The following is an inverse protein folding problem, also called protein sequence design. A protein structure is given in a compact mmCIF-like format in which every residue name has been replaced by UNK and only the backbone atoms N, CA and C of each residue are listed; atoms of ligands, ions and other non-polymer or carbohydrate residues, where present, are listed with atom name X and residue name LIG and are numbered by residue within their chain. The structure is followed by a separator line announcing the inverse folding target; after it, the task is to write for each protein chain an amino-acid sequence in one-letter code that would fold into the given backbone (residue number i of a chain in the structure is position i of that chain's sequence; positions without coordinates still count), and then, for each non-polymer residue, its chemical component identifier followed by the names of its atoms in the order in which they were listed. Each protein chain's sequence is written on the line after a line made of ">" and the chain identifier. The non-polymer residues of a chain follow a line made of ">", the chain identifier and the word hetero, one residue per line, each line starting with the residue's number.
data_IF_469739098239
#
_entry.id   IF_469739098239
#
_cell.length_a   1.000
_cell.length_b   1.000
_cell.length_c   1.000
_cell.angle_alpha   90.00
_cell.angle_beta   90.00
_cell.angle_gamma   90.00
#
_symmetry.space_group_name_H-M   'P 1'
#
loop_
_entity.id
_entity.type
_entity.pdbx_description
1 polymer ?
#
# COMPACT_ATOMS: atom_id res chain seq x y z
N UNK A 1 13.58 6.04 6.80
CA UNK A 1 13.22 7.21 5.78
C UNK A 1 11.83 7.31 6.51
N UNK A 2 11.25 8.38 6.69
CA UNK A 2 10.18 9.23 7.07
C UNK A 2 9.00 8.53 6.44
N UNK A 3 7.87 8.07 6.73
CA UNK A 3 7.09 7.26 5.87
C UNK A 3 6.20 8.52 5.66
N UNK A 4 5.50 8.22 3.88
CA UNK A 4 4.35 9.19 2.92
C UNK A 4 3.00 8.59 4.09
N UNK A 5 2.05 9.32 3.32
CA UNK A 5 0.59 8.94 3.56
C UNK A 5 0.30 7.75 2.81
N UNK A 6 0.84 6.95 1.82
CA UNK A 6 0.43 6.51 0.89
C UNK A 6 0.86 4.99 1.45
N UNK A 7 2.08 5.16 2.57
CA UNK A 7 2.73 3.87 3.14
C UNK A 7 2.30 3.55 4.19
N UNK A 8 1.53 4.69 4.97
CA UNK A 8 0.46 4.88 6.24
C UNK A 8 -0.85 3.82 5.78
N UNK A 9 -1.25 4.38 4.60
CA UNK A 9 -2.13 3.40 4.18
C UNK A 9 -2.54 2.52 3.56
N UNK A 10 -0.99 1.98 2.96
CA UNK A 10 -0.91 0.21 2.74
C UNK A 10 -0.68 -0.33 4.29
N UNK A 11 0.39 -0.04 5.20
CA UNK A 11 0.49 -0.79 6.38
C UNK A 11 -0.92 -0.93 7.10
N UNK A 12 -1.53 -0.13 7.34
CA UNK A 12 -2.87 -0.17 7.66
C UNK A 12 -3.44 -1.46 7.18
N UNK A 13 -4.18 -0.80 5.74
CA UNK A 13 -4.85 -2.21 5.49
C UNK A 13 -4.55 -3.48 5.56
N UNK A 14 -2.50 -3.66 5.61
CA UNK A 14 -1.97 -5.23 6.21
C UNK A 14 -2.22 -6.11 7.18
N UNK A 15 -2.39 -4.76 8.11
CA UNK A 15 -2.72 -5.22 9.70
C UNK A 15 -4.59 -5.27 9.64
N UNK A 16 -5.03 -4.68 8.88
CA UNK A 16 -6.75 -4.67 8.33
C UNK A 16 -7.27 -6.33 7.79
N UNK A 17 -6.20 -6.59 7.05
CA UNK A 17 -6.43 -8.44 5.96
C UNK A 17 -5.91 -9.19 7.34
N UNK A 18 -4.80 -8.82 8.16
CA UNK A 18 -4.22 -10.00 9.01
C UNK A 18 -5.13 -10.55 10.07
N UNK A 19 -5.79 -9.32 10.67
CA UNK A 19 -6.70 -9.35 11.44
C UNK A 19 -7.85 -10.18 10.90
N UNK A 20 -8.45 -9.93 9.75
CA UNK A 20 -10.01 -10.60 8.71
C UNK A 20 -9.38 -12.10 8.62
N UNK A 21 -7.83 -12.57 8.38
CA UNK A 21 -7.44 -13.68 8.63
C UNK A 21 -7.19 -14.52 10.02
N UNK A 22 -7.20 -14.13 11.03
CA UNK A 22 -6.72 -14.19 12.09
C UNK A 22 -7.63 -14.82 12.85
N UNK A 23 -7.50 -16.04 13.67
CA UNK A 23 -8.91 -16.61 15.21
C UNK A 23 -8.30 -16.39 16.30
N UNK A 24 -7.13 -16.67 16.23
CA UNK A 24 -6.20 -16.49 17.32
C UNK A 24 -6.53 -15.10 18.40
N UNK A 25 -6.91 -14.74 19.41
CA UNK A 25 -7.09 -13.23 20.08
C UNK A 25 -6.26 -12.72 20.86
N UNK A 26 -4.96 -13.40 20.68
CA UNK A 26 -3.75 -13.17 21.40
C UNK A 26 -3.26 -11.95 20.27
N UNK A 27 -3.33 -12.48 18.96
CA UNK A 27 -2.89 -12.25 17.96
C UNK A 27 -4.02 -11.00 17.78
N UNK A 28 -4.87 -11.56 17.74
CA UNK A 28 -6.09 -9.83 17.28
C UNK A 28 -6.52 -8.99 18.54
N UNK A 29 -6.09 -8.81 19.42
CA UNK A 29 -5.29 -7.96 20.23
C UNK A 29 -4.20 -7.23 19.91
N UNK A 30 -3.11 -8.05 19.66
CA UNK A 30 -1.87 -7.22 19.12
C UNK A 30 -1.89 -6.52 17.86
N UNK A 31 -2.84 -6.95 16.74
CA UNK A 31 -3.23 -6.31 15.63
C UNK A 31 -3.93 -5.20 15.83
N UNK A 32 -4.95 -5.08 16.77
CA UNK A 32 -5.57 -3.97 17.06
C UNK A 32 -5.06 -3.16 17.47
N UNK A 33 -4.29 -3.22 18.62
CA UNK A 33 -3.61 -2.08 19.11
C UNK A 33 -2.49 -1.69 17.84
N UNK A 34 -1.87 -2.57 16.85
CA UNK A 34 -1.22 -1.81 15.74
C UNK A 34 -2.03 -1.00 15.21
N UNK A 35 -3.52 -2.06 14.40
CA UNK A 35 -4.44 -0.60 13.96
C UNK A 35 -4.62 0.66 14.78
N UNK A 36 -4.54 0.36 15.75
CA UNK A 36 -4.97 2.09 16.82
C UNK A 36 -4.16 2.85 16.32
N UNK A 37 -2.47 1.98 16.78
CA UNK A 37 -1.35 3.22 16.51
C UNK A 37 -1.35 3.73 15.07
N UNK A 38 -1.41 2.96 13.59
CA UNK A 38 -1.28 3.24 12.75
C UNK A 38 -2.56 4.39 12.07
N UNK A 39 -3.52 4.64 13.26
CA UNK A 39 -4.41 5.62 12.57
C UNK A 39 -4.31 6.65 12.83
N UNK A 40 -3.65 6.70 14.49
CA UNK A 40 -2.88 8.00 15.07
C UNK A 40 -1.79 8.01 13.82
N UNK A 41 -1.14 7.81 13.57
CA UNK A 41 -0.06 8.13 12.73
C UNK A 41 -0.68 8.85 11.55
N UNK A 42 -1.44 8.29 10.98
CA UNK A 42 -1.76 8.72 10.17
C UNK A 42 -2.52 10.25 10.07
N UNK A 43 -3.69 10.17 11.43
CA UNK A 43 -4.44 11.34 11.87
C UNK A 43 -3.03 12.45 12.18
N UNK A 44 -1.88 12.37 13.10
CA UNK A 44 -1.06 12.79 13.00
C UNK A 44 0.04 13.60 12.10
N UNK A 45 0.05 12.50 10.91
CA UNK A 45 0.94 13.22 9.32
C UNK A 45 -0.59 14.05 8.87
N UNK A 46 -1.41 13.78 8.79
CA UNK A 46 -2.57 14.72 7.85
C UNK A 46 -2.84 15.80 8.22
N UNK A 47 -2.86 15.96 10.05
CA UNK A 47 -3.04 17.38 10.92
C UNK A 47 -1.44 18.61 10.68
N UNK A 48 -0.27 17.71 10.77
CA UNK A 48 1.07 18.10 10.29
C UNK A 48 1.22 18.61 8.90
N UNK A 49 0.84 18.07 8.13
CA UNK A 49 0.77 18.29 6.67
C UNK A 49 0.14 19.52 6.13
N UNK A 50 -1.19 19.39 6.60
CA UNK A 50 -2.21 20.50 6.71
C UNK A 50 -1.76 22.07 7.28
N UNK A 51 -1.23 21.91 8.49
CA UNK A 51 -0.64 23.01 9.13
C UNK A 51 0.85 23.32 8.47
N UNK A 52 1.86 23.06 7.48
CA UNK A 52 2.11 23.22 6.80
C UNK A 52 3.66 22.58 7.40
N UNK A 53 3.75 21.81 8.28
CA UNK A 53 4.65 21.20 9.08
C UNK A 53 5.44 20.65 8.41
N UNK A 54 4.97 19.88 7.68
CA UNK A 54 5.82 18.66 6.75
C UNK A 54 5.82 19.53 5.30
N UNK A 55 6.80 20.05 4.23
CA UNK A 55 6.49 20.36 3.19
C UNK A 55 6.44 19.92 2.47
N UNK A 56 5.50 19.79 1.29
CA UNK A 56 4.54 19.37 0.31
C UNK A 56 5.85 18.87 -0.54
N UNK A 57 7.20 19.36 -1.02
CA UNK A 57 8.29 18.66 -1.50
C UNK A 57 8.90 17.21 -0.77
N UNK A 58 8.31 17.03 0.74
CA UNK A 58 8.59 15.82 1.45
C UNK A 58 7.19 14.74 1.41
N UNK A 59 6.35 15.24 0.97
CA UNK A 59 4.84 14.48 1.02
C UNK A 59 5.34 13.06 0.11
N UNK A 60 6.10 12.94 -1.14
CA UNK A 60 6.61 12.79 -1.99
C UNK A 60 7.78 11.90 -2.09
N UNK A 61 8.17 11.48 -2.45
CA UNK A 61 9.57 10.38 -3.00
C UNK A 61 9.24 10.19 -4.25
N UNK A 62 10.69 10.52 -4.99
CA UNK A 62 11.75 10.09 -6.09
C UNK A 62 10.95 8.79 -6.51
N UNK A 63 10.25 8.42 -7.52
CA UNK A 63 10.43 6.97 -7.93
C UNK A 63 11.36 6.45 -8.31
N UNK A 64 12.78 5.59 -7.37
CA UNK A 64 13.81 5.46 -7.40
C UNK A 64 14.35 4.21 -7.83
N UNK A 65 13.07 3.08 -8.32
CA UNK A 65 13.21 1.71 -7.84
C UNK A 65 13.14 1.39 -9.47
N UNK A 66 14.45 0.37 -9.75
CA UNK A 66 14.87 -0.06 -10.67
C UNK A 66 14.07 -1.36 -11.25
N UNK A 67 12.96 -1.32 -12.13
CA UNK A 67 12.39 -2.66 -12.49
C UNK A 67 12.45 -2.70 -13.73
N UNK A 68 12.77 -4.04 -14.03
CA UNK A 68 12.65 -4.72 -15.66
C UNK A 68 11.21 -4.39 -16.23
N UNK A 69 11.27 -3.65 -16.74
CA UNK A 69 10.34 -3.10 -17.97
C UNK A 69 9.30 -3.78 -18.53
N UNK A 70 10.51 -5.27 -18.80
CA UNK A 70 9.82 -6.26 -19.85
C UNK A 70 9.14 -7.18 -19.53
N UNK A 71 7.88 -7.47 -19.94
CA UNK A 71 6.87 -7.81 -19.35
C UNK A 71 5.85 -7.88 -18.12
N UNK A 72 6.41 -6.80 -17.34
CA UNK A 72 5.30 -5.96 -16.51
C UNK A 72 5.18 -4.67 -16.58
N UNK A 73 4.00 -4.85 -17.38
CA UNK A 73 3.34 -3.79 -17.75
C UNK A 73 2.15 -3.36 -16.82
N UNK A 74 2.17 -2.66 -16.06
CA UNK A 74 0.46 -2.40 -15.17
C UNK A 74 0.14 -1.05 -15.57
N UNK A 75 -1.39 -1.16 -15.80
CA UNK A 75 -2.13 -0.14 -16.11
C UNK A 75 -1.82 1.29 -15.03
N UNK A 76 -1.90 2.38 -15.39
CA UNK A 76 -1.83 3.42 -14.24
C UNK A 76 -3.27 3.72 -13.50
N UNK A 77 -3.03 4.09 -12.66
CA UNK A 77 -3.47 4.47 -11.43
C UNK A 77 -4.28 5.20 -11.31
N UNK A 78 -5.92 5.90 -10.96
CA UNK A 78 -6.76 6.50 -11.96
C UNK A 78 -7.36 6.76 -10.74
N UNK A 79 -8.10 7.76 -10.98
CA UNK A 79 -9.39 8.04 -9.81
C UNK A 79 -8.89 9.37 -8.93
N UNK A 80 -9.78 9.40 -8.04
CA UNK A 80 -9.76 10.34 -6.76
C UNK A 80 -9.26 9.63 -5.93
N UNK A 81 -8.88 10.45 -4.54
CA UNK A 81 -8.50 10.06 -3.81
C UNK A 81 -8.66 8.65 -2.69
N UNK A 82 -10.11 8.83 -2.79
CA UNK A 82 -11.00 7.76 -2.55
C UNK A 82 -10.39 6.43 -2.91
N UNK A 83 -10.91 6.69 -4.30
CA UNK A 83 -11.24 5.31 -5.33
C UNK A 83 -9.90 5.08 -5.41
N UNK A 84 -8.43 5.50 -5.30
CA UNK A 84 -7.10 5.10 -5.01
C UNK A 84 -6.90 4.61 -3.62
N UNK A 85 -7.61 4.85 -2.97
CA UNK A 85 -7.38 3.91 -1.27
C UNK A 85 -8.08 2.31 -1.58
N UNK A 86 -9.55 3.08 -2.46
CA UNK A 86 -10.18 1.20 -2.62
C UNK A 86 -9.14 0.74 -3.11
N UNK A 87 -8.59 0.75 -4.66
CA UNK A 87 -7.73 0.01 -5.46
C UNK A 87 -6.66 -0.26 -4.60
N UNK A 88 -5.79 0.63 -3.73
CA UNK A 88 -4.86 -0.11 -3.02
C UNK A 88 -5.13 -1.27 -2.21
N UNK A 89 -6.39 -1.06 -1.55
CA UNK A 89 -6.99 -2.25 -1.02
C UNK A 89 -7.22 -3.38 -1.83
N UNK A 90 -8.16 -3.71 -2.78
CA UNK A 90 -7.95 -4.51 -3.32
C UNK A 90 -6.84 -4.91 -4.59
N UNK A 91 -5.64 -4.32 -4.61
CA UNK A 91 -4.71 -5.00 -5.01
C UNK A 91 -3.64 -5.69 -3.61
N UNK A 92 -3.82 -5.12 -2.34
CA UNK A 92 -3.12 -5.54 -1.35
C UNK A 92 -4.26 -7.16 -0.65
N UNK A 93 -5.17 -7.12 -1.14
CA UNK A 93 -6.04 -8.30 -0.95
C UNK A 93 -5.68 -10.01 -2.54
N UNK A 94 -5.65 -8.93 -3.58
CA UNK A 94 -4.93 -9.64 -4.16
C UNK A 94 -3.82 -10.23 -4.07
N UNK A 95 -2.83 -9.42 -3.66
CA UNK A 95 -1.70 -9.82 -3.29
C UNK A 95 -1.48 -11.04 -2.23
N UNK A 96 -2.19 -10.91 -0.89
CA UNK A 96 -2.54 -11.47 -0.24
C UNK A 96 -2.74 -13.05 -0.22
N UNK A 97 -3.58 -13.15 -1.36
CA UNK A 97 -3.95 -14.46 -1.99
C UNK A 97 -2.91 -15.04 -2.56
N UNK A 98 -2.18 -14.41 -3.45
CA UNK A 98 -1.12 -14.97 -4.09
C UNK A 98 -0.22 -15.03 -3.51
N UNK A 99 0.78 -14.60 -2.56
CA UNK A 99 1.13 -14.69 -1.24
C UNK A 99 1.35 -16.23 -0.62
N UNK A 100 -0.49 -16.31 -0.38
CA UNK A 100 -0.18 -17.70 0.17
C UNK A 100 0.21 -19.33 -0.29
N UNK A 101 -0.05 -18.71 -1.96
CA UNK A 101 0.42 -19.55 -2.73
C UNK A 101 1.85 -19.99 -2.75
N UNK A 102 2.40 -18.80 -2.31
CA UNK A 102 3.82 -19.30 -1.88
C UNK A 102 4.23 -20.05 -0.42
N UNK A 103 3.36 -19.80 0.38
CA UNK A 103 3.75 -20.84 1.71
C UNK A 103 3.65 -22.21 1.55
N UNK A 104 2.62 -22.66 0.36
CA UNK A 104 2.37 -24.12 -0.24
C UNK A 104 3.43 -24.11 -1.65
N UNK A 105 4.55 -23.65 -1.86
CA UNK A 105 4.89 -23.20 -3.18
C UNK A 105 5.26 -24.49 -4.02
N UNK A 106 5.68 -26.06 -3.03
CA UNK A 106 5.92 -27.10 -3.20
C UNK A 106 4.85 -27.74 -4.28
N UNK A 107 3.57 -26.99 -3.34
CA UNK A 107 2.85 -27.95 -4.46
C UNK A 107 1.84 -26.89 -5.13
N UNK A 108 2.57 -26.25 -5.66
CA UNK A 108 1.89 -25.31 -6.95
C UNK A 108 2.66 -26.64 -7.98
N UNK A 109 1.94 -26.73 -9.05
CA UNK A 109 2.49 -27.51 -10.43
C UNK A 109 3.31 -26.46 -11.09
N UNK A 110 4.67 -27.19 -11.61
CA UNK A 110 5.72 -26.62 -12.14
C UNK A 110 5.45 -25.38 -12.82
N UNK A 111 4.58 -25.46 -13.95
CA UNK A 111 4.05 -25.15 -14.81
C UNK A 111 3.46 -23.51 -14.51
N UNK A 112 2.99 -23.85 -13.29
CA UNK A 112 2.32 -22.71 -12.44
C UNK A 112 3.01 -21.96 -12.07
N UNK A 113 4.57 -22.40 -11.22
CA UNK A 113 5.32 -21.33 -10.72
C UNK A 113 5.63 -19.85 -11.17
N UNK A 114 5.77 -20.21 -12.50
CA UNK A 114 6.20 -18.63 -12.82
C UNK A 114 5.31 -17.65 -13.39
N UNK A 115 4.20 -18.36 -13.30
CA UNK A 115 2.75 -17.55 -13.74
C UNK A 115 2.50 -16.76 -11.57
N UNK A 116 2.55 -17.71 -10.77
CA UNK A 116 2.69 -17.10 -9.29
C UNK A 116 3.31 -15.65 -9.24
N UNK A 117 4.81 -16.27 -9.74
CA UNK A 117 5.90 -15.41 -9.33
C UNK A 117 5.98 -13.86 -10.46
N UNK A 118 5.41 -13.74 -11.49
CA UNK A 118 4.76 -12.97 -12.53
C UNK A 118 3.45 -12.46 -11.73
N UNK A 119 2.30 -12.94 -11.23
CA UNK A 119 1.42 -12.20 -10.68
C UNK A 119 1.97 -11.15 -9.61
N UNK A 120 2.81 -11.94 -8.41
CA UNK A 120 3.80 -11.19 -7.27
C UNK A 120 3.81 -9.78 -8.01
N UNK A 121 4.77 -9.87 -8.78
CA UNK A 121 5.79 -8.96 -9.67
C UNK A 121 4.90 -7.68 -9.78
N UNK A 122 3.96 -8.05 -10.82
CA UNK A 122 2.72 -7.20 -11.29
C UNK A 122 2.12 -6.32 -9.89
N UNK A 123 1.21 -7.68 -9.17
CA UNK A 123 0.53 -6.86 -8.09
C UNK A 123 1.34 -5.99 -7.02
N UNK A 124 2.52 -6.36 -6.71
CA UNK A 124 3.52 -5.51 -6.22
C UNK A 124 3.49 -3.89 -6.64
N UNK A 125 3.90 -3.93 -8.21
CA UNK A 125 4.10 -3.13 -9.07
C UNK A 125 2.73 -1.95 -8.79
N UNK A 126 1.95 -2.64 -8.94
CA UNK A 126 0.27 -1.76 -9.14
C UNK A 126 0.20 -1.32 -7.15
N UNK A 127 0.37 -1.90 -6.36
CA UNK A 127 0.47 -1.44 -4.97
C UNK A 127 1.49 -0.78 -4.73
N UNK A 128 2.55 -0.50 -5.70
CA UNK A 128 3.41 0.95 -5.15
C UNK A 128 2.94 2.36 -6.13
N UNK A 129 2.21 1.94 -7.08
CA UNK A 129 1.66 2.93 -7.87
C UNK A 129 0.33 3.38 -7.18
N UNK A 130 -0.13 2.92 -6.79
CA UNK A 130 -0.89 3.17 -5.87
C UNK A 130 -0.56 4.22 -4.81
N UNK A 131 0.85 3.58 -3.86
CA UNK A 131 1.06 4.28 -2.61
C UNK A 131 1.30 5.89 -3.20
N UNK A 132 2.36 6.19 -3.98
CA UNK A 132 2.88 7.15 -4.90
C UNK A 132 1.46 8.12 -5.80
N UNK A 133 0.25 6.88 -6.15
CA UNK A 133 -0.84 8.20 -6.41
C UNK A 133 -1.49 8.83 -5.50
N UNK A 134 -1.60 7.96 -3.73
CA UNK A 134 -2.45 8.58 -3.19
C UNK A 134 -1.47 9.82 -2.31
N UNK A 135 0.06 9.69 -2.21
CA UNK A 135 0.75 10.87 -2.24
C UNK A 135 0.82 12.29 -2.45
N UNK A 136 0.61 11.81 -4.41
CA UNK A 136 0.60 12.63 -5.09
C UNK A 136 -0.54 13.32 -4.85
N UNK A 137 -1.57 13.05 -4.94
CA UNK A 137 -3.12 13.55 -4.58
C UNK A 137 -3.26 14.06 -3.47
N UNK A 138 -2.77 13.85 -2.29
CA UNK A 138 -2.43 14.32 -1.05
C UNK A 138 -1.71 15.97 -0.91
N UNK A 139 -1.00 15.85 -1.33
CA UNK A 139 0.00 16.58 -1.61
C UNK A 139 -0.37 17.99 -2.54
N UNK A 140 -1.24 17.17 -3.87
CA UNK A 140 -2.13 18.12 -4.46
C UNK A 140 -2.88 19.07 -3.74
N UNK A 141 -3.79 18.48 -2.51
CA UNK A 141 -4.44 18.92 -2.01
C UNK A 141 -4.01 19.94 -0.99
N UNK A 142 -3.27 19.15 -0.44
CA UNK A 142 -2.82 20.27 0.57
C UNK A 142 -2.44 21.88 0.07
N UNK A 143 -1.63 21.58 -0.94
CA UNK A 143 -0.58 22.46 -1.89
C UNK A 143 -1.34 23.82 -2.38
N UNK A 144 -3.41 23.16 -2.58
CA UNK A 144 -4.36 24.24 -2.82
C UNK A 144 -4.61 25.23 -2.45
N UNK A 145 -4.76 24.38 -0.98
CA UNK A 145 -5.11 25.00 0.78
C UNK A 145 -3.85 26.40 1.48
N UNK A 146 -2.63 26.04 1.05
CA UNK A 146 -1.58 26.57 1.52
C UNK A 146 -1.95 28.00 0.89
N UNK A 147 -1.96 28.05 -0.71
CA UNK A 147 -2.27 29.28 -1.97
C UNK A 147 -3.18 29.55 -1.84
#
# INVERSE_FOLDING_TARGET
>A
MAETLGMLCDKLTIVKLKQYHTEDNDRLSSLEKQSTQLQAEIDEYIINAVEGNIPVDRMTFDANKVFKKEGNTVAEVMGNFGEVVAQLADVNCQLWHEQEKVYDFEKVPAEQKDIVVRKLAVLNLERNKCIDRINSLFAGMVSKKIN
#
